data_IF_088745877230
#
_entry.id   IF_088745877230
#
_cell.length_a   1.000
_cell.length_b   1.000
_cell.length_c   1.000
_cell.angle_alpha   90.00
_cell.angle_beta   90.00
_cell.angle_gamma   90.00
#
_symmetry.space_group_name_H-M   'P 1'
#
loop_
_entity.id
_entity.type
_entity.pdbx_description
1 polymer ?
#
# COMPACT_ATOMS: atom_id res chain seq x y z
N UNK A 1 2.86 -0.96 -27.61
CA UNK A 1 1.81 -1.95 -27.19
C UNK A 1 1.29 -2.44 -27.70
N UNK A 2 0.40 -3.43 -27.40
CA UNK A 2 -0.39 -4.28 -27.80
C UNK A 2 -1.93 -4.02 -28.39
N UNK A 3 -2.22 -4.18 -29.72
CA UNK A 3 -3.46 -3.08 -30.15
C UNK A 3 -4.79 -3.99 -29.84
N UNK A 4 -5.18 -4.45 -28.81
CA UNK A 4 -5.71 -4.82 -28.15
C UNK A 4 -6.30 -4.20 -26.63
N UNK A 5 -5.13 -3.55 -26.49
CA UNK A 5 -5.28 -2.77 -24.94
C UNK A 5 -6.21 -1.32 -25.59
N UNK A 6 -6.79 -1.14 -24.54
CA UNK A 6 -7.74 0.25 -24.63
C UNK A 6 -7.06 1.26 -24.08
N UNK A 7 -6.82 2.43 -24.32
CA UNK A 7 -6.21 3.51 -23.91
C UNK A 7 -7.50 4.74 -23.91
N UNK A 8 -7.73 5.39 -22.38
CA UNK A 8 -8.61 6.40 -22.63
C UNK A 8 -7.91 7.47 -21.92
N UNK A 9 -7.64 8.48 -22.85
CA UNK A 9 -6.80 10.00 -22.83
C UNK A 9 -7.93 10.64 -22.04
N UNK A 10 -7.13 10.78 -20.52
CA UNK A 10 -7.92 11.88 -19.78
C UNK A 10 -6.71 13.10 -19.39
N UNK A 11 -6.85 13.56 -19.55
CA UNK A 11 -5.64 14.65 -18.62
C UNK A 11 -5.35 14.91 -16.98
N UNK A 12 -4.59 14.05 -16.76
CA UNK A 12 -4.23 13.37 -15.12
C UNK A 12 -5.02 14.56 -14.17
N UNK A 13 -5.31 14.25 -13.02
CA UNK A 13 -6.28 15.21 -12.11
C UNK A 13 -7.30 16.24 -12.77
N UNK A 14 -7.77 15.68 -13.57
CA UNK A 14 -9.39 16.85 -14.36
C UNK A 14 -10.36 15.93 -13.39
N UNK A 15 -11.02 16.62 -13.44
CA UNK A 15 -12.82 15.89 -12.80
C UNK A 15 -12.51 15.00 -13.72
N UNK A 16 -12.33 14.98 -14.96
CA UNK A 16 -12.84 13.68 -15.65
C UNK A 16 -11.93 12.47 -15.24
N UNK A 17 -10.86 12.69 -15.04
CA UNK A 17 -9.94 11.78 -14.60
C UNK A 17 -10.59 10.99 -13.24
N UNK A 18 -11.04 11.68 -11.83
CA UNK A 18 -11.24 11.40 -11.21
C UNK A 18 -12.45 10.13 -10.60
N UNK A 19 -13.41 11.06 -12.19
CA UNK A 19 -14.50 10.09 -12.67
C UNK A 19 -14.24 8.62 -13.16
N UNK A 20 -13.34 8.69 -13.96
CA UNK A 20 -13.12 7.60 -14.30
C UNK A 20 -12.40 6.81 -13.49
N UNK A 21 -12.14 6.80 -12.44
CA UNK A 21 -11.29 5.77 -11.97
C UNK A 21 -12.43 5.01 -11.25
N UNK A 22 -13.70 5.96 -10.57
CA UNK A 22 -14.89 4.35 -10.20
C UNK A 22 -15.57 3.47 -11.54
N UNK A 23 -14.66 3.35 -12.79
CA UNK A 23 -14.77 2.70 -13.69
C UNK A 23 -13.96 1.36 -13.38
N UNK A 24 -13.50 1.12 -12.55
CA UNK A 24 -12.09 0.00 -12.23
C UNK A 24 -11.66 0.43 -10.83
N UNK A 25 -10.40 -0.57 -10.70
CA UNK A 25 -9.63 -0.89 -9.48
C UNK A 25 -8.18 -0.16 -10.39
N UNK A 26 -7.22 0.93 -9.83
CA UNK A 26 -6.19 0.99 -10.50
C UNK A 26 -4.98 0.52 -9.52
N UNK A 27 -3.90 0.34 -10.58
CA UNK A 27 -3.06 -0.36 -9.88
C UNK A 27 -2.29 0.04 -8.24
N UNK A 28 -2.28 1.74 -8.06
CA UNK A 28 -2.16 1.78 -6.34
C UNK A 28 -3.21 1.65 -5.48
N UNK A 29 -4.40 1.47 -6.20
CA UNK A 29 -5.35 1.34 -4.98
C UNK A 29 -5.85 -0.02 -4.63
N UNK A 30 -5.12 -1.19 -5.60
CA UNK A 30 -4.83 -2.44 -5.59
C UNK A 30 -4.81 -3.22 -4.27
N UNK A 31 -3.88 -2.55 -3.63
CA UNK A 31 -3.00 -2.71 -2.35
C UNK A 31 -3.93 -2.54 -0.82
N UNK A 32 -5.44 -1.79 -1.36
CA UNK A 32 -6.02 -1.31 0.00
C UNK A 32 -7.17 -2.47 -0.67
N UNK A 33 -7.19 -2.84 -1.71
CA UNK A 33 -8.29 -3.83 -1.61
C UNK A 33 -8.02 -5.31 -1.14
N UNK A 34 -7.18 -5.49 -1.60
CA UNK A 34 -6.30 -6.80 -0.89
C UNK A 34 -6.20 -6.75 0.75
N UNK A 35 -6.10 -5.13 1.20
CA UNK A 35 -6.12 -5.09 2.39
C UNK A 35 -4.99 -4.89 3.46
N UNK A 36 -4.46 -4.65 2.44
CA UNK A 36 -2.31 -4.19 2.64
C UNK A 36 -2.22 -2.86 2.74
N UNK A 37 -2.79 -2.10 2.81
CA UNK A 37 -2.60 -0.58 2.48
C UNK A 37 -2.70 0.09 4.18
N UNK A 38 -2.19 0.27 5.08
CA UNK A 38 -2.01 0.90 5.91
C UNK A 38 -2.55 2.30 6.07
N UNK A 39 -2.52 3.27 4.95
CA UNK A 39 -2.80 4.44 5.45
C UNK A 39 -4.51 4.49 4.58
N UNK A 40 -5.19 3.46 4.11
CA UNK A 40 -6.32 3.52 3.24
C UNK A 40 -7.33 2.40 3.79
N UNK A 41 -8.52 2.15 3.34
CA UNK A 41 -9.50 1.17 3.99
C UNK A 41 -10.25 0.71 2.51
N UNK A 42 -10.76 -0.66 2.31
CA UNK A 42 -11.11 -1.60 1.52
C UNK A 42 -12.62 -0.92 1.37
N UNK A 43 -13.46 0.03 2.45
CA UNK A 43 -14.63 0.33 2.72
C UNK A 43 -14.82 1.53 2.05
N UNK A 44 -13.87 2.43 2.25
CA UNK A 44 -13.77 3.83 1.45
C UNK A 44 -13.55 3.23 -0.03
N UNK A 45 -12.32 2.79 -0.50
CA UNK A 45 -12.86 2.96 -1.32
C UNK A 45 -13.24 1.51 -2.31
N UNK A 46 -14.53 0.92 -1.46
CA UNK A 46 -15.90 0.93 -2.01
C UNK A 46 -17.01 1.61 -2.57
N UNK A 47 -17.10 2.57 -1.06
CA UNK A 47 -17.83 3.97 -1.85
C UNK A 47 -17.55 5.05 -2.28
N UNK A 48 -16.35 5.07 -2.89
CA UNK A 48 -15.85 6.04 -4.13
C UNK A 48 -16.15 4.97 -5.12
N UNK A 49 -15.69 3.71 -5.35
CA UNK A 49 -16.05 2.79 -6.61
C UNK A 49 -17.66 3.17 -6.86
N UNK A 50 -18.68 2.94 -6.11
CA UNK A 50 -19.64 3.42 -6.30
C UNK A 50 -20.90 4.68 -6.27
N UNK A 51 -19.78 5.65 -6.56
CA UNK A 51 -19.93 7.14 -6.44
C UNK A 51 -20.45 7.47 -5.10
N UNK A 52 -20.95 7.16 -4.23
CA UNK A 52 -21.56 7.30 -2.70
C UNK A 52 -20.73 8.31 -1.90
N UNK A 53 -19.24 8.37 -2.25
CA UNK A 53 -17.80 9.64 -1.68
C UNK A 53 -17.33 9.84 -2.47
N UNK A 54 -16.95 11.27 -2.38
CA UNK A 54 -15.90 11.95 -3.30
C UNK A 54 -14.47 11.49 -3.34
N UNK A 55 -13.76 11.07 -4.22
CA UNK A 55 -12.36 11.20 -4.20
C UNK A 55 -11.66 11.82 -3.43
N UNK A 56 -10.80 10.95 -2.59
CA UNK A 56 -9.87 11.76 -1.77
C UNK A 56 -8.78 12.62 -2.64
N UNK A 57 -9.17 14.12 -2.68
CA UNK A 57 -8.42 15.06 -3.26
C UNK A 57 -7.08 15.19 -2.55
N UNK A 58 -5.96 14.14 -2.12
CA UNK A 58 -4.70 14.90 -1.05
C UNK A 58 -3.79 15.11 -1.95
N UNK A 59 -3.24 16.36 -2.34
CA UNK A 59 -1.60 16.53 -2.48
C UNK A 59 -1.09 17.33 -1.96
N UNK A 60 0.17 16.62 -2.10
CA UNK A 60 1.07 17.54 -1.12
C UNK A 60 2.72 17.56 -1.81
N UNK A 61 3.22 18.42 -1.02
CA UNK A 61 4.84 18.75 -1.61
C UNK A 61 5.87 17.24 -2.11
N UNK A 62 5.33 16.40 -1.23
CA UNK A 62 6.17 14.97 -1.58
C UNK A 62 5.49 14.86 -2.77
N UNK A 63 4.11 14.51 -3.06
CA UNK A 63 3.47 13.77 -4.47
C UNK A 63 3.75 14.76 -5.48
N UNK A 64 3.58 16.44 -5.34
CA UNK A 64 3.97 17.21 -6.37
C UNK A 64 5.58 16.55 -6.65
N UNK A 65 6.46 17.18 -5.77
CA UNK A 65 7.85 16.53 -6.21
C UNK A 65 8.50 15.47 -7.04
N UNK A 66 7.38 14.23 -6.32
CA UNK A 66 7.30 13.01 -7.06
C UNK A 66 7.30 13.00 -8.52
N UNK A 67 5.55 13.46 -8.83
CA UNK A 67 5.44 13.76 -10.25
C UNK A 67 6.22 14.77 -11.31
N UNK A 68 6.79 15.74 -10.18
CA UNK A 68 8.10 16.69 -11.09
C UNK A 68 9.18 16.23 -11.62
N UNK A 69 9.62 15.47 -10.74
CA UNK A 69 10.76 14.63 -10.93
C UNK A 69 10.74 13.29 -12.28
N UNK A 70 9.44 12.60 -12.47
CA UNK A 70 8.91 11.74 -13.07
C UNK A 70 9.73 11.83 -14.69
N UNK A 71 9.77 12.88 -15.29
CA UNK A 71 10.80 13.05 -16.65
C UNK A 71 12.21 12.79 -16.42
N UNK A 72 12.65 13.49 -15.30
CA UNK A 72 14.35 13.42 -14.92
C UNK A 72 14.65 12.31 -14.79
N UNK A 73 13.80 11.54 -14.03
CA UNK A 73 14.27 9.96 -13.75
C UNK A 73 14.31 8.79 -14.71
N UNK A 74 13.29 9.08 -15.39
CA UNK A 74 13.08 8.17 -16.82
C UNK A 74 14.01 8.79 -17.88
N UNK A 75 14.57 10.06 -17.64
CA UNK A 75 15.78 10.29 -18.43
C UNK A 75 16.57 9.63 -18.24
N UNK A 76 17.02 9.90 -17.15
CA UNK A 76 18.59 9.62 -16.32
C UNK A 76 18.13 7.62 -16.40
N UNK A 77 17.23 6.71 -16.49
CA UNK A 77 16.75 5.56 -16.98
C UNK A 77 17.39 5.22 -17.78
N UNK A 78 17.34 5.68 -19.18
CA UNK A 78 17.59 5.61 -20.81
C UNK A 78 19.33 5.56 -20.83
N UNK A 79 20.08 5.85 -19.47
CA UNK A 79 21.73 5.88 -19.89
C UNK A 79 22.00 4.68 -18.93
N UNK A 80 20.80 4.11 -18.32
CA UNK A 80 21.33 2.85 -17.22
C UNK A 80 21.67 1.70 -17.82
N UNK A 81 22.82 0.66 -17.57
CA UNK A 81 23.58 -0.16 -18.23
C UNK A 81 23.20 -1.13 -17.06
N UNK A 82 22.17 -1.39 -15.83
CA UNK A 82 22.56 -2.36 -15.05
C UNK A 82 23.61 -2.10 -13.79
N UNK A 83 24.53 -1.43 -14.01
CA UNK A 83 25.64 -0.87 -12.90
C UNK A 83 25.25 0.15 -12.33
N UNK A 84 25.92 0.61 -10.84
CA UNK A 84 25.48 1.79 -10.45
C UNK A 84 25.77 2.53 -10.79
N UNK A 85 27.63 2.57 -11.46
CA UNK A 85 27.55 4.40 -11.34
C UNK A 85 28.21 4.06 -13.22
N UNK A 86 27.59 3.40 -14.03
CA UNK A 86 27.49 2.93 -15.31
C UNK A 86 26.98 4.18 -16.19
N UNK A 87 25.76 4.62 -15.72
CA UNK A 87 24.66 5.36 -16.02
C UNK A 87 25.52 7.21 -16.43
N UNK A 88 26.35 7.46 -15.36
CA UNK A 88 26.80 8.53 -15.07
C UNK A 88 27.88 8.80 -16.60
N UNK A 89 28.97 7.83 -16.74
CA UNK A 89 29.43 8.20 -17.99
C UNK A 89 28.87 7.60 -19.44
N UNK A 90 27.69 6.98 -19.30
CA UNK A 90 26.75 6.91 -20.84
C UNK A 90 25.78 8.14 -20.39
N UNK A 91 25.51 8.85 -19.78
CA UNK A 91 24.87 10.13 -19.73
C UNK A 91 26.01 11.22 -20.41
N UNK A 92 27.17 11.23 -19.39
CA UNK A 92 28.12 12.07 -19.82
C UNK A 92 28.88 12.46 -21.45
N UNK A 93 28.32 11.21 -22.24
CA UNK A 93 28.68 10.75 -23.25
C UNK A 93 27.71 10.95 -24.27
N UNK A 94 26.07 11.12 -23.64
CA UNK A 94 25.25 11.07 -24.77
C UNK A 94 24.92 9.56 -25.12
N UNK A 95 25.40 8.38 -24.41
CA UNK A 95 25.07 7.51 -24.85
C UNK A 95 23.57 6.26 -24.56
N UNK A 96 22.85 6.88 -25.59
CA UNK A 96 21.50 6.23 -24.67
C UNK A 96 21.46 4.65 -24.89
N UNK A 97 21.14 4.31 -23.61
CA UNK A 97 21.08 2.19 -23.66
C UNK A 97 19.88 1.70 -23.83
N UNK A 98 18.60 2.04 -23.87
CA UNK A 98 17.62 1.66 -23.41
C UNK A 98 16.61 2.88 -24.22
N UNK A 99 15.10 2.69 -23.89
CA UNK A 99 14.23 4.01 -24.15
C UNK A 99 12.95 3.08 -23.54
N UNK A 100 12.37 4.59 -23.26
CA UNK A 100 11.22 4.53 -22.63
C UNK A 100 10.24 5.54 -23.29
N UNK A 101 8.95 5.02 -22.78
CA UNK A 101 7.63 6.53 -23.44
C UNK A 101 6.85 6.63 -22.41
N UNK A 102 6.27 7.73 -22.56
CA UNK A 102 5.30 8.07 -21.66
C UNK A 102 3.85 7.01 -21.64
N UNK A 103 2.80 6.92 -21.16
CA UNK A 103 1.18 6.41 -21.55
C UNK A 103 0.62 7.20 -21.21
N UNK A 104 -0.20 8.01 -21.76
CA UNK A 104 -0.89 9.59 -21.13
C UNK A 104 -2.40 8.91 -21.36
N UNK A 105 -2.43 8.63 -20.32
CA UNK A 105 -4.06 8.17 -19.82
C UNK A 105 -4.28 6.76 -19.03
N UNK A 106 -5.53 5.74 -18.96
CA UNK A 106 -5.39 4.90 -18.59
C UNK A 106 -5.66 4.01 -19.46
N UNK A 107 -4.84 2.82 -18.97
CA UNK A 107 -5.01 1.50 -19.99
C UNK A 107 -5.31 0.31 -19.18
N UNK A 108 -6.41 -0.04 -20.36
CA UNK A 108 -7.43 -1.52 -19.77
C UNK A 108 -6.91 -2.65 -20.35
N UNK A 109 -6.54 -3.42 -20.17
CA UNK A 109 -6.79 -5.08 -20.97
C UNK A 109 -7.97 -5.49 -20.86
N UNK A 110 -8.95 -5.59 -22.04
CA UNK A 110 -10.14 -6.74 -22.28
C UNK A 110 -10.47 -7.92 -21.39
N UNK A 111 -9.53 -8.31 -21.09
CA UNK A 111 -9.60 -9.49 -20.34
C UNK A 111 -9.47 -9.25 -19.27
N UNK A 112 -9.07 -8.45 -18.10
CA UNK A 112 -9.58 -7.82 -16.69
C UNK A 112 -10.22 -6.08 -17.33
N UNK A 113 -11.50 -6.23 -17.46
CA UNK A 113 -12.23 -4.82 -17.90
C UNK A 113 -12.29 -4.05 -16.42
N UNK A 114 -12.49 -4.76 -15.17
CA UNK A 114 -11.73 -4.09 -13.69
C UNK A 114 -11.09 -3.30 -13.41
N UNK A 115 -9.76 -3.60 -14.08
CA UNK A 115 -8.68 -3.56 -13.63
C UNK A 115 -8.13 -2.45 -14.88
N UNK A 116 -7.32 -1.30 -13.82
CA UNK A 116 -6.63 -0.04 -15.32
C UNK A 116 -5.36 0.13 -14.23
N UNK A 117 -4.23 0.24 -15.77
CA UNK A 117 -3.38 0.99 -15.40
C UNK A 117 -2.81 2.64 -15.68
N UNK A 118 -1.95 3.45 -14.45
CA UNK A 118 -1.57 4.57 -15.14
C UNK A 118 -0.69 4.57 -14.93
N UNK A 119 -0.10 4.27 -15.88
CA UNK A 119 1.90 3.96 -16.10
C UNK A 119 2.81 5.00 -15.98
N UNK A 120 3.67 5.15 -15.46
CA UNK A 120 4.52 6.64 -15.54
C UNK A 120 5.27 6.36 -16.50
N UNK A 121 6.19 5.13 -17.12
CA UNK A 121 6.30 5.14 -18.48
C UNK A 121 6.14 3.31 -18.75
N UNK A 122 6.68 3.00 -20.19
CA UNK A 122 6.59 1.73 -20.31
C UNK A 122 7.73 1.54 -21.27
N UNK A 123 8.67 0.72 -21.35
CA UNK A 123 9.91 0.44 -22.10
C UNK A 123 9.57 -0.49 -23.26
N UNK A 124 10.30 0.24 -24.40
CA UNK A 124 10.16 0.26 -25.66
C UNK A 124 10.90 -1.38 -25.71
N UNK A 125 10.17 -2.28 -26.42
CA UNK A 125 10.55 -3.61 -27.01
C UNK A 125 12.12 -3.49 -27.87
N UNK A 126 12.05 -2.48 -29.01
CA UNK A 126 13.42 -2.02 -29.55
C UNK A 126 14.44 -1.64 -28.81
N UNK A 127 15.51 -2.67 -28.38
CA UNK A 127 16.62 -2.10 -27.46
C UNK A 127 16.60 -2.08 -26.29
N UNK A 128 15.69 -2.86 -25.98
CA UNK A 128 15.15 -3.05 -24.73
C UNK A 128 15.59 -4.25 -23.96
N UNK A 129 16.34 -4.13 -22.69
CA UNK A 129 16.41 -5.81 -22.43
C UNK A 129 16.44 -5.70 -21.02
N UNK A 130 15.89 -7.30 -20.93
CA UNK A 130 15.85 -7.76 -19.47
C UNK A 130 17.15 -7.74 -18.43
N UNK A 131 17.31 -6.90 -17.46
CA UNK A 131 18.37 -6.78 -16.83
C UNK A 131 18.75 -8.37 -15.69
N UNK A 132 17.55 -9.08 -15.48
CA UNK A 132 18.45 -10.41 -14.75
C UNK A 132 18.24 -11.33 -15.65
N UNK A 133 18.05 -11.18 -16.42
CA UNK A 133 18.58 -12.46 -17.71
C UNK A 133 20.04 -11.97 -19.15
N UNK A 134 19.84 -10.92 -19.51
CA UNK A 134 20.37 -10.25 -19.93
C UNK A 134 19.93 -10.11 -21.27
N UNK A 135 18.91 -10.94 -22.07
CA UNK A 135 17.98 -11.20 -23.03
C UNK A 135 16.91 -9.85 -23.03
N UNK A 136 17.05 -9.59 -24.83
CA UNK A 136 16.32 -8.80 -25.26
C UNK A 136 14.52 -8.88 -24.74
N UNK A 137 14.08 -7.71 -24.71
CA UNK A 137 12.38 -7.80 -24.68
C UNK A 137 11.77 -8.24 -25.70
N UNK A 138 10.76 -9.36 -24.96
CA UNK A 138 9.96 -10.01 -26.45
C UNK A 138 8.68 -9.14 -25.97
N UNK A 139 8.21 -8.69 -25.09
CA UNK A 139 6.92 -7.64 -25.13
C UNK A 139 7.40 -6.20 -24.24
N UNK A 140 6.70 -5.48 -24.42
CA UNK A 140 6.59 -3.91 -23.50
C UNK A 140 6.93 -4.20 -22.06
N UNK A 141 8.11 -3.58 -21.40
CA UNK A 141 7.89 -3.89 -20.14
C UNK A 141 7.42 -2.61 -19.04
N UNK A 142 7.31 -2.34 -17.88
CA UNK A 142 6.59 -1.30 -17.07
C UNK A 142 8.16 -1.06 -16.02
N UNK A 143 7.77 0.38 -16.36
CA UNK A 143 9.09 1.29 -16.00
C UNK A 143 7.84 1.76 -14.67
N UNK A 144 8.23 2.04 -13.70
CA UNK A 144 7.62 2.74 -12.35
C UNK A 144 8.63 3.63 -12.10
N UNK A 145 8.27 4.50 -11.20
CA UNK A 145 9.20 6.05 -10.93
C UNK A 145 9.22 6.42 -9.46
N UNK A 146 9.61 6.30 -8.59
CA UNK A 146 9.79 6.75 -7.40
C UNK A 146 10.80 7.96 -7.14
N UNK A 147 10.09 8.50 -6.06
CA UNK A 147 10.68 9.60 -4.87
C UNK A 147 11.20 8.94 -4.09
N UNK A 148 12.00 8.81 -3.13
CA UNK A 148 12.27 8.63 -2.20
C UNK A 148 12.91 9.79 -0.82
N UNK A 149 12.61 9.66 0.26
CA UNK A 149 13.19 10.60 1.17
C UNK A 149 13.93 9.70 1.86
N UNK A 150 14.89 9.92 2.75
CA UNK A 150 15.68 9.10 3.82
C UNK A 150 14.61 8.74 4.94
N UNK A 151 13.81 9.13 5.22
CA UNK A 151 12.52 8.79 6.37
C UNK A 151 11.98 7.83 5.64
N UNK A 152 11.42 8.06 4.11
CA UNK A 152 10.53 6.92 3.54
C UNK A 152 11.60 5.37 3.28
N UNK A 153 12.73 5.93 2.94
CA UNK A 153 13.95 4.71 2.80
C UNK A 153 14.10 3.73 3.68
N UNK A 154 13.93 4.17 5.23
CA UNK A 154 13.62 3.30 6.17
C UNK A 154 12.63 1.62 6.28
N UNK A 155 11.52 2.58 5.92
CA UNK A 155 10.39 1.19 5.49
C UNK A 155 10.93 0.34 4.10
N UNK A 156 11.71 0.70 3.68
CA UNK A 156 12.48 -0.40 2.48
C UNK A 156 13.98 -1.10 2.88
N UNK A 157 14.04 -0.68 4.37
CA UNK A 157 15.13 -1.47 4.45
C UNK A 157 15.04 -3.18 4.59
N UNK A 158 13.84 -3.75 4.41
CA UNK A 158 13.42 -5.53 3.98
C UNK A 158 12.95 -5.49 2.19
N UNK A 159 13.40 -4.42 1.72
CA UNK A 159 12.82 -4.60 0.24
C UNK A 159 12.18 -3.65 -0.21
N UNK A 160 11.69 -3.65 -1.30
CA UNK A 160 10.12 -2.88 -1.67
C UNK A 160 8.86 -2.59 -0.71
N UNK A 161 8.18 -1.81 -0.62
CA UNK A 161 6.76 -1.93 0.13
C UNK A 161 5.79 -2.95 -0.59
N UNK A 162 4.85 -3.87 -0.28
CA UNK A 162 4.62 -4.89 -1.27
C UNK A 162 3.18 -3.99 -1.78
N UNK A 163 2.87 -2.77 -1.26
CA UNK A 163 2.20 -1.94 -1.86
C UNK A 163 2.35 -1.53 -3.68
N UNK A 164 3.82 -1.04 -3.55
CA UNK A 164 4.46 -1.03 -4.65
C UNK A 164 4.45 -2.31 -5.30
N UNK A 165 4.82 -3.64 -4.89
CA UNK A 165 5.04 -4.45 -5.41
C UNK A 165 3.79 -5.35 -6.22
N UNK A 166 2.70 -5.00 -5.46
CA UNK A 166 1.53 -5.15 -6.09
C UNK A 166 0.82 -4.00 -7.46
N UNK A 167 1.52 -3.11 -7.22
CA UNK A 167 1.20 -1.72 -8.48
C UNK A 167 1.72 -2.58 -9.26
N UNK A 168 2.99 -2.97 -9.69
CA UNK A 168 3.70 -3.36 -10.58
C UNK A 168 3.25 -4.61 -10.62
N UNK A 169 2.62 -5.33 -10.60
CA UNK A 169 2.03 -6.57 -10.61
C UNK A 169 1.24 -6.89 -11.49
N UNK A 170 -0.01 -5.47 -11.17
CA UNK A 170 -1.31 -5.26 -11.73
C UNK A 170 -1.14 -4.45 -13.24
N UNK A 171 0.40 -3.79 -12.93
CA UNK A 171 0.66 -3.21 -14.81
C UNK A 171 1.05 -4.24 -15.46
N UNK A 172 1.90 -5.31 -15.11
CA UNK A 172 2.06 -6.44 -15.40
C UNK A 172 1.83 -7.52 -16.09
N UNK A 173 0.18 -7.24 -15.41
CA UNK A 173 -1.07 -8.33 -15.39
C UNK A 173 -1.75 -7.57 -16.97
N UNK A 174 -1.98 -6.00 -16.47
CA UNK A 174 -2.52 -5.47 -18.26
C UNK A 174 -1.78 -5.23 -18.98
N UNK A 175 -0.39 -5.22 -19.19
CA UNK A 175 -0.04 -5.43 -20.50
C UNK A 175 0.58 -6.34 -20.88
N UNK A 176 0.61 -7.56 -19.79
CA UNK A 176 0.71 -9.47 -20.24
C UNK A 176 2.38 -9.51 -20.59
N UNK A 177 3.30 -8.69 -19.50
CA UNK A 177 4.58 -9.11 -19.68
C UNK A 177 5.26 -9.51 -18.59
N UNK A 178 6.39 -10.61 -18.86
CA UNK A 178 7.34 -10.94 -17.48
C UNK A 178 8.10 -9.87 -16.87
N UNK A 179 8.58 -8.68 -16.85
CA UNK A 179 9.49 -8.04 -16.22
C UNK A 179 8.59 -6.58 -15.87
N UNK A 180 9.26 -6.16 -15.09
CA UNK A 180 9.54 -4.62 -14.75
C UNK A 180 10.32 -4.16 -14.00
N UNK A 181 10.74 -3.04 -14.01
CA UNK A 181 11.79 -1.63 -13.29
C UNK A 181 10.92 -1.05 -12.45
N UNK A 182 11.60 -0.61 -11.53
CA UNK A 182 11.56 0.35 -10.78
C UNK A 182 12.57 1.39 -10.54
N UNK A 183 12.20 2.52 -11.26
CA UNK A 183 13.95 3.69 -11.25
C UNK A 183 13.37 4.62 -9.63
N UNK A 184 14.53 4.45 -8.69
CA UNK A 184 14.33 5.37 -7.74
C UNK A 184 15.79 6.52 -7.62
N UNK A 185 14.75 7.68 -7.52
CA UNK A 185 15.98 8.88 -7.03
C UNK A 185 15.38 9.01 -5.40
N UNK A 186 16.69 8.46 -4.76
CA UNK A 186 16.45 8.11 -3.42
C UNK A 186 17.17 9.63 -2.74
N UNK A 187 16.73 10.48 -2.09
CA UNK A 187 17.67 11.96 -1.08
C UNK A 187 18.09 12.47 -2.50
N UNK A 188 17.28 12.64 -3.52
CA UNK A 188 17.57 13.50 -4.69
C UNK A 188 19.09 13.31 -5.23
N UNK A 189 19.59 12.53 -4.61
CA UNK A 189 21.62 12.15 -5.46
C UNK A 189 21.71 10.52 -5.36
N UNK A 190 20.77 9.60 -5.00
CA UNK A 190 21.16 8.13 -5.43
C UNK A 190 20.31 7.92 -6.40
N UNK A 191 20.72 7.10 -7.25
CA UNK A 191 19.62 6.85 -8.29
C UNK A 191 20.02 5.33 -8.38
N UNK A 192 18.48 4.48 -8.24
CA UNK A 192 18.58 3.11 -8.03
C UNK A 192 17.83 2.33 -8.86
N UNK A 193 17.85 1.47 -9.62
CA UNK A 193 17.08 0.74 -10.04
C UNK A 193 16.40 -0.89 -9.84
N UNK A 194 15.26 -1.02 -9.16
CA UNK A 194 14.95 -2.88 -9.01
C UNK A 194 14.50 -2.86 -9.76
N UNK A 195 14.42 -4.20 -10.12
CA UNK A 195 14.24 -5.33 -11.53
C UNK A 195 13.33 -6.49 -10.75
N UNK A 196 11.89 -6.89 -11.24
CA UNK A 196 11.07 -7.95 -10.58
C UNK A 196 10.93 -8.38 -12.41
N UNK A 197 10.51 -9.60 -11.85
CA UNK A 197 9.92 -11.01 -12.81
C UNK A 197 8.63 -10.97 -12.09
N UNK A 198 7.64 -10.85 -13.47
CA UNK A 198 5.93 -11.59 -12.56
C UNK A 198 6.62 -12.84 -12.15
N UNK A 199 5.55 -12.52 -10.86
CA UNK A 199 5.21 -13.70 -9.82
C UNK A 199 3.80 -13.62 -10.30
N UNK A 200 3.54 -15.47 -11.22
CA UNK A 200 2.26 -16.30 -11.05
C UNK A 200 1.18 -15.80 -10.36
N UNK A 201 1.58 -16.75 -8.81
CA UNK A 201 0.86 -16.86 -7.79
C UNK A 201 0.27 -15.76 -7.10
N UNK A 202 1.22 -14.07 -7.53
CA UNK A 202 0.25 -13.27 -6.52
C UNK A 202 -0.19 -12.86 -7.86
N UNK A 203 0.00 -12.77 -9.09
CA UNK A 203 -0.83 -12.40 -9.90
C UNK A 203 -2.79 -12.98 -9.98
N UNK A 204 -2.49 -14.30 -9.51
CA UNK A 204 -3.15 -15.07 -9.52
C UNK A 204 -4.31 -14.89 -8.47
N UNK A 205 -3.87 -14.35 -7.31
CA UNK A 205 -4.05 -13.85 -6.03
C UNK A 205 -4.68 -12.36 -6.10
N UNK A 206 -4.27 -11.48 -6.79
CA UNK A 206 -4.33 -10.07 -6.97
C UNK A 206 -5.87 -10.26 -8.69
N UNK A 207 -5.77 -10.83 -9.85
CA UNK A 207 -6.96 -10.96 -10.31
C UNK A 207 -8.40 -11.51 -9.07
N UNK A 208 -8.19 -12.99 -8.70
CA UNK A 208 -9.30 -13.55 -7.76
C UNK A 208 -9.60 -12.12 -6.88
N UNK A 209 -9.38 -11.41 -6.02
CA UNK A 209 -10.17 -10.54 -5.00
C UNK A 209 -10.06 -9.96 -5.38
N UNK A 210 -9.74 -9.02 -6.78
CA UNK A 210 -9.96 -7.45 -7.57
C UNK A 210 -11.43 -8.45 -7.88
N UNK A 211 -11.23 -8.57 -8.85
CA UNK A 211 -12.74 -9.75 -9.36
C UNK A 211 -13.67 -9.93 -8.70
N UNK A 212 -13.63 -9.94 -7.26
CA UNK A 212 -14.06 -10.89 -6.61
C UNK A 212 -15.00 -9.38 -5.72
N UNK A 213 -13.94 -8.19 -5.72
CA UNK A 213 -14.58 -7.02 -4.94
C UNK A 213 -15.24 -6.66 -5.92
N UNK A 214 -15.07 -6.28 -7.17
CA UNK A 214 -15.56 -5.71 -8.10
C UNK A 214 -16.90 -6.46 -8.70
N UNK A 215 -17.13 -7.74 -8.53
CA UNK A 215 -18.24 -8.33 -9.08
C UNK A 215 -19.43 -8.23 -8.37
N UNK A 216 -18.88 -8.46 -6.89
CA UNK A 216 -19.87 -9.26 -5.36
C UNK A 216 -20.36 -7.76 -4.78
N UNK A 217 -19.31 -6.58 -4.72
CA UNK A 217 -19.74 -5.95 -3.95
C UNK A 217 -19.58 -4.36 -4.50
N UNK A 218 -19.10 -4.41 -5.85
CA UNK A 218 -18.76 -2.68 -6.61
C UNK A 218 -20.18 -2.62 -7.62
N UNK A 219 -20.39 -3.69 -8.45
CA UNK A 219 -21.00 -4.00 -9.11
C UNK A 219 -22.88 -3.80 -8.20
N UNK A 220 -23.50 -4.38 -7.25
CA UNK A 220 -24.28 -4.51 -6.92
C UNK A 220 -24.11 -3.16 -6.07
N UNK A 221 -23.58 -2.71 -4.97
CA UNK A 221 -23.80 -1.27 -4.40
C UNK A 221 -23.57 -0.30 -5.56
N UNK A 222 -23.28 -0.36 -6.81
CA UNK A 222 -23.49 1.56 -8.16
C UNK A 222 -24.45 1.01 -8.24
N UNK A 223 -25.33 -0.12 -8.42
CA UNK A 223 -26.86 -0.54 -9.02
C UNK A 223 -27.83 0.03 -7.94
N UNK A 224 -27.58 -0.21 -6.38
CA UNK A 224 -28.31 0.46 -5.60
C UNK A 224 -27.99 2.01 -4.72
N UNK A 225 -26.86 2.29 -5.35
CA UNK A 225 -26.80 3.90 -5.24
C UNK A 225 -27.33 4.70 -6.27
N UNK A 226 -27.13 4.33 -7.77
CA UNK A 226 -28.40 4.48 -8.69
C UNK A 226 -29.42 5.08 -8.13
N UNK A 227 -30.29 3.55 -7.85
CA UNK A 227 -31.15 3.83 -7.25
C UNK A 227 -31.86 4.47 -6.38
N UNK A 228 -31.27 4.62 -5.07
CA UNK A 228 -31.07 5.75 -4.05
C UNK A 228 -31.18 7.15 -4.67
N UNK A 229 -30.21 7.16 -5.30
CA UNK A 229 -30.40 8.74 -5.81
C UNK A 229 -31.61 9.07 -6.88
N UNK A 230 -32.10 8.25 -7.71
CA UNK A 230 -33.34 8.44 -8.41
C UNK A 230 -34.55 8.49 -7.00
N UNK A 231 -34.79 7.54 -6.30
CA UNK A 231 -35.43 7.88 -4.92
C UNK A 231 -35.32 9.46 -4.47
N UNK A 232 -34.27 9.60 -4.32
CA UNK A 232 -33.75 10.79 -3.50
C UNK A 232 -34.37 12.18 -4.31
N UNK A 233 -33.99 11.90 -5.65
CA UNK A 233 -35.05 13.09 -6.71
C UNK A 233 -36.25 13.00 -6.71
N UNK A 234 -37.46 12.26 -6.56
CA UNK A 234 -38.57 12.03 -6.44
C UNK A 234 -38.90 11.98 -4.48
N UNK A 235 -37.87 12.44 -3.82
CA UNK A 235 -38.66 13.12 -2.17
C UNK A 235 -39.06 11.42 -1.42
N UNK A 236 -38.63 10.13 -2.26
CA UNK A 236 -39.32 8.63 -1.73
C UNK A 236 -38.45 8.32 -0.64
N UNK A 237 -38.53 8.68 0.69
CA UNK A 237 -37.54 8.55 1.79
C UNK A 237 -37.60 6.90 1.85
N UNK A 238 -38.68 6.05 1.95
CA UNK A 238 -38.69 4.77 2.15
C UNK A 238 -37.89 4.27 1.13
N UNK A 239 -37.96 4.35 -0.44
CA UNK A 239 -36.96 3.73 -0.95
C UNK A 239 -35.56 3.95 -1.09
N UNK A 240 -35.39 5.70 -0.50
CA UNK A 240 -33.85 6.09 0.22
C UNK A 240 -33.30 4.92 1.38
N UNK A 241 -33.83 4.99 1.75
CA UNK A 241 -33.89 3.89 3.39
C UNK A 241 -33.49 2.47 2.75
N UNK A 242 -34.33 1.78 1.85
CA UNK A 242 -34.34 0.72 0.92
C UNK A 242 -32.89 0.21 0.69
N UNK A 243 -32.88 1.31 -0.46
CA UNK A 243 -31.26 1.22 -1.14
C UNK A 243 -30.13 1.36 -0.24
N UNK A 244 -30.37 2.64 1.13
CA UNK A 244 -29.01 2.64 1.84
C UNK A 244 -28.78 1.16 2.45
N UNK A 245 -29.84 0.14 2.87
CA UNK A 245 -29.67 -0.45 3.56
C UNK A 245 -29.29 -2.05 2.33
N UNK A 246 -29.40 -1.89 0.98
CA UNK A 246 -28.66 -2.75 0.16
C UNK A 246 -27.38 -2.28 -0.02
N UNK A 247 -26.66 -0.93 -0.03
CA UNK A 247 -25.38 -0.69 -0.77
C UNK A 247 -24.82 -1.00 0.64
N UNK A 248 -25.64 -0.94 2.00
CA UNK A 248 -24.85 -1.51 3.58
C UNK A 248 -24.04 -3.00 3.39
N UNK A 249 -25.48 -3.52 2.87
CA UNK A 249 -25.15 -5.11 2.84
C UNK A 249 -23.98 -5.75 1.68
N UNK A 250 -23.58 -4.76 0.82
CA UNK A 250 -22.59 -5.30 0.01
C UNK A 250 -21.47 -4.14 0.36
N UNK A 251 -21.33 -3.44 1.44
CA UNK A 251 -20.28 -3.31 1.97
C UNK A 251 -19.06 -4.19 2.49
N UNK A 252 -17.71 -4.27 2.40
CA UNK A 252 -16.79 -4.67 2.89
C UNK A 252 -16.86 -5.16 4.29
N UNK A 253 -16.00 -6.67 4.72
CA UNK A 253 -16.38 -6.43 6.07
C UNK A 253 -14.92 -5.51 7.24
N UNK A 254 -15.33 -5.38 7.73
CA UNK A 254 -14.21 -4.28 8.78
C UNK A 254 -13.16 -4.40 8.60
N UNK A 255 -12.23 -3.61 8.12
CA UNK A 255 -10.72 -4.27 8.05
C UNK A 255 -9.99 -3.81 9.41
N UNK A 256 -8.58 -3.78 9.74
CA UNK A 256 -8.24 -3.63 10.81
C UNK A 256 -7.31 -1.86 11.15
N UNK A 257 -7.37 -1.32 10.15
CA UNK A 257 -6.81 0.12 9.79
C UNK A 257 -7.63 1.31 10.54
N UNK A 258 -6.52 2.16 10.97
CA UNK A 258 -6.91 2.99 11.86
C UNK A 258 -7.74 4.21 10.06
N UNK A 259 -7.29 4.06 8.82
CA UNK A 259 -8.27 4.74 8.02
C UNK A 259 -9.46 4.16 8.56
N UNK A 260 -9.98 2.96 8.47
CA UNK A 260 -11.12 2.47 8.72
C UNK A 260 -12.30 3.40 9.87
N UNK A 261 -11.49 3.44 10.80
CA UNK A 261 -11.75 4.24 12.17
C UNK A 261 -12.58 5.51 11.66
N UNK A 262 -11.25 5.83 10.56
CA UNK A 262 -11.49 7.33 10.45
C UNK A 262 -12.67 7.97 9.16
N UNK A 263 -12.58 7.19 8.58
CA UNK A 263 -13.54 6.92 7.60
C UNK A 263 -15.65 6.56 8.13
N UNK A 264 -15.33 5.55 9.06
CA UNK A 264 -16.62 5.68 9.61
C UNK A 264 -16.76 6.74 10.51
N UNK A 265 -15.83 7.54 10.94
CA UNK A 265 -15.90 8.78 12.29
C UNK A 265 -16.37 10.11 11.19
N UNK A 266 -15.64 10.25 9.89
CA UNK A 266 -16.56 11.18 8.68
C UNK A 266 -17.79 10.90 8.75
N UNK A 267 -18.24 9.52 8.31
CA UNK A 267 -19.53 9.24 7.96
C UNK A 267 -20.54 9.15 9.32
N UNK A 268 -20.38 9.55 10.49
CA UNK A 268 -21.06 9.41 11.19
C UNK A 268 -20.89 10.51 12.27
N UNK A 269 -21.01 12.28 10.93
CA UNK A 269 -21.32 12.93 12.20
C UNK A 269 -22.27 13.75 12.64
N UNK A 270 -23.55 12.79 12.79
CA UNK A 270 -24.75 12.88 13.09
C UNK A 270 -25.26 12.77 14.50
N UNK A 271 -25.90 12.91 14.80
CA UNK A 271 -26.48 12.77 16.27
C UNK A 271 -26.66 11.25 16.69
N UNK A 272 -25.91 11.15 17.96
CA UNK A 272 -26.14 9.55 17.92
C UNK A 272 -26.66 8.75 18.82
N UNK A 273 -27.38 8.24 18.39
CA UNK A 273 -28.52 7.29 19.09
C UNK A 273 -27.62 5.68 19.87
N UNK A 274 -28.51 5.44 20.72
CA UNK A 274 -28.27 4.74 21.52
C UNK A 274 -28.71 3.31 21.00
N UNK A 275 -27.82 2.11 20.45
CA UNK A 275 -28.95 1.10 19.88
C UNK A 275 -28.70 -0.16 21.02
N UNK A 276 -29.81 -1.29 20.62
CA UNK A 276 -30.14 -1.96 21.50
C UNK A 276 -28.92 -3.34 21.41
N UNK A 277 -27.90 -3.33 22.11
CA UNK A 277 -27.20 -4.49 22.47
C UNK A 277 -27.70 -5.65 21.78
N UNK A 278 -27.04 -6.71 21.39
CA UNK A 278 -27.42 -8.55 20.91
C UNK A 278 -26.23 -8.83 21.89
N UNK A 279 -26.88 -10.44 21.64
CA UNK A 279 -25.96 -11.50 22.00
C UNK A 279 -23.91 -11.35 21.37
N UNK A 280 -24.36 -11.29 19.80
CA UNK A 280 -23.31 -11.04 19.11
C UNK A 280 -22.42 -9.89 19.54
N UNK A 281 -22.64 -8.58 19.57
CA UNK A 281 -22.15 -7.78 19.81
C UNK A 281 -21.60 -7.73 21.53
N UNK A 282 -22.40 -8.19 22.57
CA UNK A 282 -21.86 -8.70 23.40
C UNK A 282 -20.45 -9.36 23.69
N UNK A 283 -21.00 -10.49 22.67
CA UNK A 283 -19.17 -11.46 22.32
C UNK A 283 -18.18 -10.87 21.99
N UNK A 284 -18.29 -9.46 21.13
CA UNK A 284 -16.93 -9.17 20.36
C UNK A 284 -16.59 -7.97 21.43
N UNK A 285 -17.48 -7.69 22.41
CA UNK A 285 -16.99 -6.57 23.65
C UNK A 285 -16.41 -7.58 24.31
N UNK A 286 -16.77 -8.68 24.46
CA UNK A 286 -15.99 -9.11 25.75
C UNK A 286 -14.86 -9.84 25.29
N UNK A 287 -14.63 -10.54 23.79
CA UNK A 287 -13.03 -10.72 23.34
C UNK A 287 -12.31 -9.45 23.58
N UNK A 288 -12.63 -8.52 23.00
CA UNK A 288 -11.61 -7.12 23.20
C UNK A 288 -11.32 -6.95 24.45
N UNK A 289 -12.18 -6.93 25.25
CA UNK A 289 -11.54 -6.83 26.82
C UNK A 289 -10.66 -7.74 27.32
N UNK A 290 -10.62 -9.27 27.01
CA UNK A 290 -10.24 -10.52 26.78
C UNK A 290 -8.37 -10.01 26.65
N UNK A 291 -8.67 -9.49 25.08
CA UNK A 291 -7.44 -9.40 23.92
C UNK A 291 -6.88 -7.83 25.05
N UNK A 292 -7.43 -6.65 25.45
CA UNK A 292 -7.08 -5.25 26.15
C UNK A 292 -6.30 -6.04 27.67
N UNK A 293 -6.75 -6.78 28.26
CA UNK A 293 -6.25 -7.38 29.40
C UNK A 293 -5.01 -8.19 28.84
N UNK A 294 -5.15 -9.25 28.20
CA UNK A 294 -3.81 -10.12 27.66
C UNK A 294 -2.70 -8.83 27.48
N UNK A 295 -2.85 -7.63 26.56
CA UNK A 295 -2.37 -6.39 26.16
C UNK A 295 -1.45 -6.30 27.25
N UNK A 296 -2.35 -5.94 28.41
CA UNK A 296 -1.83 -5.45 29.96
C UNK A 296 -0.42 -6.07 30.39
N UNK A 297 -0.84 -7.78 29.86
CA UNK A 297 0.08 -8.98 30.71
C UNK A 297 1.49 -9.07 29.89
N UNK A 298 1.28 -8.82 28.79
CA UNK A 298 2.61 -8.50 27.96
C UNK A 298 3.19 -6.99 28.17
N UNK A 299 2.37 -5.89 28.32
CA UNK A 299 3.48 -4.66 28.53
C UNK A 299 4.16 -4.74 29.78
N UNK A 300 3.25 -5.53 30.44
CA UNK A 300 3.98 -5.62 32.38
C UNK A 300 5.09 -6.23 32.26
N UNK A 301 5.03 -7.80 31.43
CA UNK A 301 6.53 -8.10 30.94
C UNK A 301 7.71 -7.85 30.75
N UNK A 302 6.85 -6.79 29.70
CA UNK A 302 8.28 -6.45 28.90
C UNK A 302 8.58 -4.88 29.43
N UNK A 303 8.06 -4.63 30.60
CA UNK A 303 8.64 -3.43 31.49
C UNK A 303 9.52 -4.47 32.62
N UNK A 304 9.23 -5.36 33.23
CA UNK A 304 10.13 -6.24 33.75
C UNK A 304 11.25 -6.79 33.11
N UNK A 305 10.91 -7.03 32.24
CA UNK A 305 12.81 -7.33 31.39
C UNK A 305 13.82 -5.83 31.09
N UNK A 306 12.91 -4.43 30.49
CA UNK A 306 13.65 -3.66 30.10
C UNK A 306 14.17 -2.93 31.64
N UNK A 307 13.31 -3.01 32.76
CA UNK A 307 13.96 -3.08 34.22
C UNK A 307 15.42 -3.85 34.42
N UNK A 308 15.27 -5.13 34.04
CA UNK A 308 16.31 -5.52 34.51
C UNK A 308 17.54 -5.40 33.61
N UNK A 309 17.26 -5.21 32.33
CA UNK A 309 18.43 -4.75 31.45
C UNK A 309 18.72 -2.77 32.08
N UNK A 310 18.01 -2.50 32.21
CA UNK A 310 18.41 -0.91 33.24
C UNK A 310 19.28 -0.97 34.14
N UNK A 311 18.75 -2.35 34.92
CA UNK A 311 19.50 -2.24 35.71
C UNK A 311 21.26 -2.52 36.11
N UNK A 312 21.22 -3.41 35.16
CA UNK A 312 22.40 -4.35 34.64
C UNK A 312 23.03 -2.98 34.14
N UNK A 313 23.07 -2.01 33.38
CA UNK A 313 23.61 -1.20 32.59
C UNK A 313 23.75 0.30 33.99
N UNK A 314 23.08 -0.10 34.75
CA UNK A 314 23.10 1.22 36.06
C UNK A 314 24.42 0.40 36.85
N UNK A 315 24.46 -0.60 37.27
CA UNK A 315 25.40 -1.65 38.09
C UNK A 315 26.96 -1.58 37.36
N UNK A 316 26.77 -2.36 35.96
CA UNK A 316 27.98 -1.26 35.33
C UNK A 316 28.63 0.01 34.70
N UNK A 317 27.77 0.76 34.56
CA UNK A 317 27.45 2.57 34.93
C UNK A 317 28.29 2.72 33.42
N UNK A 318 27.01 1.71 32.58
CA UNK A 318 26.96 1.57 31.22
C UNK A 318 25.79 2.56 30.59
N UNK A 319 25.89 2.57 29.20
CA UNK A 319 24.49 3.50 28.90
C UNK A 319 23.95 2.67 27.59
N UNK A 320 25.15 1.70 26.86
CA UNK A 320 25.22 0.89 26.14
C UNK A 320 25.25 -0.89 26.23
N UNK A 321 24.56 -1.91 26.20
CA UNK A 321 25.01 -3.31 25.90
C UNK A 321 25.07 -3.40 23.91
N UNK A 322 26.80 -3.96 23.81
CA UNK A 322 26.86 -4.27 22.63
C UNK A 322 27.00 -5.45 22.71
N UNK A 323 25.89 -6.12 21.79
CA UNK A 323 26.22 -7.30 21.04
C UNK A 323 26.92 -8.03 19.76
N UNK A 324 27.89 -7.41 19.30
CA UNK A 324 28.26 -6.81 18.35
C UNK A 324 27.35 -7.39 16.74
N UNK A 325 27.51 -8.33 16.22
CA UNK A 325 26.82 -8.31 15.19
C UNK A 325 25.08 -8.98 14.96
N UNK A 326 25.03 -9.04 16.51
CA UNK A 326 23.87 -9.28 17.10
C UNK A 326 22.54 -8.32 17.60
N UNK A 327 23.28 -6.99 17.59
CA UNK A 327 22.28 -5.59 17.69
C UNK A 327 23.26 -4.88 19.16
N UNK A 328 22.07 -4.04 19.52
CA UNK A 328 22.90 -3.20 20.85
C UNK A 328 21.25 -3.08 21.63
N UNK A 329 21.45 -2.90 23.14
CA UNK A 329 20.67 -1.98 23.86
C UNK A 329 20.79 -1.11 24.36
N UNK A 330 20.11 0.20 24.54
CA UNK A 330 20.68 1.42 25.01
C UNK A 330 19.66 2.19 26.22
N UNK A 331 20.41 2.90 27.31
CA UNK A 331 19.70 3.63 28.13
C UNK A 331 20.00 5.26 28.31
N UNK A 332 19.66 6.02 27.36
CA UNK A 332 20.64 7.06 27.28
C UNK A 332 19.56 8.37 27.24
N UNK A 333 20.03 9.46 27.45
CA UNK A 333 19.45 10.48 27.58
C UNK A 333 19.04 11.54 26.28
N UNK A 334 17.58 11.69 25.59
CA UNK A 334 17.80 12.46 24.73
C UNK A 334 17.87 13.86 24.71
N UNK A 335 18.49 14.75 24.16
CA UNK A 335 18.64 16.19 24.16
C UNK A 335 17.31 16.80 24.23
N UNK A 336 17.24 17.03 25.40
CA UNK A 336 15.75 18.42 25.99
C UNK A 336 14.86 17.37 26.83
N UNK A 337 15.14 15.96 26.69
CA UNK A 337 14.01 14.74 27.29
C UNK A 337 14.80 15.34 28.79
N UNK A 338 13.54 15.09 30.06
CA UNK A 338 13.42 14.75 31.41
C UNK A 338 13.65 13.42 31.78
N UNK A 339 13.56 12.44 30.86
CA UNK A 339 14.32 11.22 31.41
C UNK A 339 15.10 10.51 30.23
N UNK A 340 15.78 9.21 30.95
CA UNK A 340 16.31 8.51 30.01
C UNK A 340 15.42 7.57 28.86
N UNK A 341 15.68 7.41 27.78
CA UNK A 341 14.70 6.33 27.07
C UNK A 341 15.48 4.59 26.40
N UNK A 342 14.86 3.96 26.93
CA UNK A 342 15.03 2.72 26.43
C UNK A 342 15.16 2.20 25.19
N UNK A 343 16.22 1.96 24.33
CA UNK A 343 15.60 1.28 23.04
C UNK A 343 16.66 -0.28 22.80
N UNK A 344 16.07 -1.08 22.63
CA UNK A 344 16.25 -2.45 22.06
C UNK A 344 16.47 -2.63 20.55
N UNK A 345 17.72 -2.70 19.90
CA UNK A 345 17.97 -2.99 18.70
C UNK A 345 18.27 -4.23 18.08
N UNK A 346 18.25 -5.19 19.06
CA UNK A 346 18.46 -6.75 18.47
C UNK A 346 17.76 -7.03 16.96
N UNK A 347 19.37 -7.33 16.00
CA UNK A 347 18.43 -7.53 14.61
C UNK A 347 17.63 -8.64 13.86
N UNK A 348 17.78 -10.23 15.26
CA UNK A 348 16.84 -11.40 15.01
C UNK A 348 15.69 -10.62 15.46
N UNK A 349 14.56 -11.52 14.43
CA UNK A 349 13.49 -11.24 14.67
C UNK A 349 12.95 -12.62 14.81
N UNK A 350 12.19 -12.54 15.61
CA UNK A 350 11.38 -13.68 16.39
C UNK A 350 10.48 -14.52 15.54
N UNK A 351 10.83 -16.22 15.15
CA UNK A 351 9.50 -16.71 14.52
C UNK A 351 8.44 -16.56 15.07
N UNK A 352 7.84 -17.26 14.10
CA UNK A 352 6.48 -17.68 14.42
C UNK A 352 5.91 -18.65 15.89
N UNK A 353 6.72 -19.53 15.67
CA UNK A 353 6.70 -20.58 16.22
C UNK A 353 7.44 -20.07 17.76
N UNK A 354 8.59 -19.33 18.21
CA UNK A 354 9.11 -18.88 18.81
C UNK A 354 8.13 -17.62 19.69
N UNK A 355 7.29 -16.72 18.99
CA UNK A 355 6.26 -16.18 19.41
C UNK A 355 4.75 -16.88 20.18
N UNK A 356 4.80 -17.85 19.56
CA UNK A 356 3.70 -18.72 20.04
C UNK A 356 4.01 -19.50 21.25
N UNK A 357 5.29 -19.98 21.81
CA UNK A 357 6.08 -20.42 22.57
C UNK A 357 5.73 -19.77 23.77
N UNK A 358 6.20 -18.07 23.45
CA UNK A 358 6.10 -17.31 24.35
C UNK A 358 5.28 -17.02 24.99
N UNK A 359 4.04 -16.80 24.20
CA UNK A 359 2.91 -16.40 24.55
C UNK A 359 1.88 -17.43 25.19
N UNK A 360 1.98 -18.86 24.89
CA UNK A 360 1.97 -19.76 26.03
C UNK A 360 2.43 -19.91 27.34
N UNK A 361 3.82 -19.69 27.50
CA UNK A 361 4.68 -19.07 28.57
C UNK A 361 3.74 -18.05 29.59
N UNK A 362 3.26 -17.36 28.48
CA UNK A 362 2.04 -16.16 29.71
C UNK A 362 1.34 -16.63 30.33
N UNK A 363 0.48 -18.13 30.66
CA UNK A 363 -0.02 -19.12 31.28
C UNK A 363 -1.44 -18.51 31.20
N UNK A 364 -1.88 -17.53 29.67
CA UNK A 364 -2.94 -17.49 29.20
C UNK A 364 -3.89 -18.59 29.18
N UNK A 365 -3.88 -19.43 29.84
CA UNK A 365 -5.54 -20.34 29.80
C UNK A 365 -6.56 -19.81 29.51
N UNK A 366 -6.62 -20.00 28.53
CA UNK A 366 -8.46 -18.98 27.75
C UNK A 366 -9.63 -19.51 28.69
N UNK A 367 -9.79 -18.15 29.64
CA UNK A 367 -11.27 -18.25 30.08
C UNK A 367 -12.36 -18.45 29.43
#
# INVERSE_FOLDING_TARGET
MRSDLQITRIPPHSPEWFKYRESGIGGSETATVLGLNRYDTVTRTYYEKIGATEPRHFDNAKMFFGRYMEDNIAELWKYYDGTTDGWIENYKNKKIIRDCRAVNGFVVNPKYPWLFGSFDRVQNIKGGINLLTGEPLKTEAVLEIKTLSYWSSQMWEGGIPLSYLIQIHVYMIILECDYAEIAILKDGSEFIVEKYTRDEGLCEKILNITQSFWEKLVIPGKQAQIKKLEAEKVGNISEVEKWDAEIQKHEPEPDTTEAYREFQSEKFLKERDTIEGNMRLYDICKQDKVLNGISGLIEEKRSGLKNTLIKELTVAGAEMIDFGRLGSATWSERKGAKSRTFNNRIKEKPSDDQLLAEFKKLNLECY
#
